data_IF_549795892571
#
_entry.id   IF_549795892571
#
_cell.length_a   1.000
_cell.length_b   1.000
_cell.length_c   1.000
_cell.angle_alpha   90.00
_cell.angle_beta   90.00
_cell.angle_gamma   90.00
#
_symmetry.space_group_name_H-M   'P 1'
#
loop_
_entity.id
_entity.type
_entity.pdbx_description
1 polymer ?
#
# COMPACT_ATOMS: atom_id res chain seq x y z
N UNK A 1 -15.09 2.31 3.22
CA UNK A 1 -13.95 1.46 3.77
C UNK A 1 -12.80 2.49 3.91
N UNK A 2 -12.29 2.42 4.92
CA UNK A 2 -11.14 3.55 4.99
C UNK A 2 -9.68 2.87 4.71
N UNK A 3 -8.92 3.23 4.00
CA UNK A 3 -7.44 3.06 4.01
C UNK A 3 -6.68 4.04 4.13
N UNK A 4 -5.69 3.52 4.59
CA UNK A 4 -4.12 4.51 5.41
C UNK A 4 -2.89 3.39 4.67
N UNK A 5 -2.13 4.15 4.45
CA UNK A 5 -0.85 3.67 4.23
C UNK A 5 0.06 4.70 4.57
N UNK A 6 1.57 4.22 4.80
CA UNK A 6 2.61 4.58 6.02
C UNK A 6 3.39 4.20 5.57
N UNK A 7 4.29 4.96 4.66
CA UNK A 7 5.71 4.45 4.80
C UNK A 7 6.80 4.63 5.41
N UNK A 8 7.64 4.13 5.57
CA UNK A 8 8.96 3.67 5.94
C UNK A 8 10.17 3.69 5.82
N UNK A 9 11.24 4.31 5.67
CA UNK A 9 12.50 4.03 5.18
C UNK A 9 13.65 5.12 5.04
N UNK A 10 14.35 4.93 4.63
CA UNK A 10 15.39 6.01 3.81
C UNK A 10 16.07 6.29 5.88
N UNK A 11 17.55 6.73 5.80
CA UNK A 11 18.47 6.38 6.79
C UNK A 11 18.13 7.18 8.46
N UNK A 12 16.98 8.00 8.71
CA UNK A 12 16.57 8.53 9.54
C UNK A 12 15.38 7.66 10.26
N UNK A 13 14.40 6.33 9.64
CA UNK A 13 13.49 5.98 9.99
C UNK A 13 12.13 6.77 10.52
N UNK A 14 12.15 7.67 9.70
CA UNK A 14 10.72 8.45 9.47
C UNK A 14 9.84 7.36 9.04
N UNK A 15 7.89 7.76 9.89
CA UNK A 15 7.08 6.69 9.29
C UNK A 15 6.42 8.46 8.37
N UNK A 16 5.57 7.90 7.21
CA UNK A 16 5.46 9.23 6.83
C UNK A 16 3.80 8.36 6.15
N UNK A 17 2.95 9.16 6.61
CA UNK A 17 1.77 8.37 6.14
C UNK A 17 1.87 9.70 4.02
N UNK A 18 1.33 8.24 3.55
CA UNK A 18 1.27 8.46 2.01
C UNK A 18 0.02 8.24 1.35
N UNK A 19 -1.03 7.59 1.39
CA UNK A 19 -2.18 8.44 1.49
C UNK A 19 -2.72 7.85 2.29
N UNK A 20 -3.94 8.58 2.74
CA UNK A 20 -5.69 8.19 3.28
C UNK A 20 -6.96 8.87 2.77
N UNK A 21 -7.62 7.67 2.37
CA UNK A 21 -8.95 8.22 1.79
C UNK A 21 -10.11 7.48 2.39
N UNK A 22 -11.27 7.14 2.27
CA UNK A 22 -12.27 6.27 2.19
C UNK A 22 -12.60 6.10 0.91
N UNK A 23 -12.66 4.12 1.02
CA UNK A 23 -13.06 3.93 -0.63
C UNK A 23 -14.92 4.02 -0.57
N UNK A 24 -15.25 4.88 0.45
CA UNK A 24 -17.46 5.40 -0.23
C UNK A 24 -16.59 6.82 -0.77
N UNK A 25 -16.13 7.41 -0.60
CA UNK A 25 -15.41 8.44 -1.11
C UNK A 25 -14.81 8.59 -2.89
N UNK A 26 -15.11 7.32 -3.27
CA UNK A 26 -14.08 6.68 -4.43
C UNK A 26 -15.20 6.68 -5.63
N UNK A 27 -15.13 6.74 -6.59
CA UNK A 27 -15.80 6.08 -7.92
C UNK A 27 -16.04 4.56 -7.81
N UNK A 28 -17.02 4.14 -8.50
CA UNK A 28 -17.05 2.78 -8.00
C UNK A 28 -16.24 1.82 -8.52
N UNK A 29 -15.86 1.97 -9.81
CA UNK A 29 -14.72 1.51 -10.65
C UNK A 29 -13.13 1.32 -9.61
N UNK A 30 -13.23 2.66 -9.19
CA UNK A 30 -11.95 2.88 -8.43
C UNK A 30 -11.83 2.36 -6.97
N UNK A 31 -13.16 2.37 -5.89
CA UNK A 31 -13.45 1.38 -5.22
C UNK A 31 -13.47 0.26 -5.54
N UNK A 32 -13.18 -0.54 -6.53
CA UNK A 32 -13.48 -1.96 -6.90
C UNK A 32 -11.67 -2.60 -7.11
N UNK A 33 -11.49 -1.32 -7.99
CA UNK A 33 -9.81 -1.81 -8.06
C UNK A 33 -9.03 -1.76 -6.72
N UNK A 34 -9.34 -1.19 -5.78
CA UNK A 34 -8.86 -0.83 -4.59
C UNK A 34 -9.16 -2.00 -3.62
N UNK A 35 -10.37 -2.44 -3.75
CA UNK A 35 -10.43 -3.76 -2.99
C UNK A 35 -9.75 -5.20 -3.97
N UNK A 36 -9.71 -5.46 -5.07
CA UNK A 36 -8.79 -6.02 -5.98
C UNK A 36 -7.49 -6.07 -5.24
N UNK A 37 -6.79 -4.86 -5.42
CA UNK A 37 -5.88 -5.00 -4.95
C UNK A 37 -5.12 -5.39 -3.05
N UNK A 38 -6.11 -4.85 -2.68
CA UNK A 38 -6.24 -5.64 -1.33
C UNK A 38 -6.35 -6.63 -0.84
N UNK A 39 -7.16 -7.82 -2.08
CA UNK A 39 -7.21 -8.84 -2.21
C UNK A 39 -6.06 -9.72 -2.50
N UNK A 40 -5.23 -9.37 -3.90
CA UNK A 40 -4.30 -10.00 -3.97
C UNK A 40 -2.98 -9.06 -2.87
N UNK A 41 -2.71 -8.53 -1.87
CA UNK A 41 -2.17 -8.22 -1.07
C UNK A 41 -1.96 -9.33 -0.02
N UNK A 42 -3.40 -9.69 0.40
CA UNK A 42 -3.61 -10.72 1.14
C UNK A 42 -3.40 -11.65 0.78
N UNK A 43 -3.52 -12.07 -0.42
CA UNK A 43 -3.12 -13.62 -0.90
C UNK A 43 -2.00 -13.89 -1.11
N UNK A 44 -0.85 -12.33 -1.13
CA UNK A 44 0.78 -12.57 -1.59
C UNK A 44 1.60 -12.46 -0.32
N UNK A 45 1.33 -13.60 0.15
CA UNK A 45 2.93 -13.20 1.47
C UNK A 45 3.96 -14.33 0.88
N UNK A 46 5.21 -13.42 0.29
CA UNK A 46 6.29 -13.66 0.39
C UNK A 46 7.21 -12.91 1.00
N UNK A 47 7.92 -13.56 1.89
CA UNK A 47 8.87 -12.20 2.62
C UNK A 47 9.94 -11.75 1.31
N UNK A 48 9.54 -10.74 0.83
CA UNK A 48 10.67 -9.96 0.49
C UNK A 48 12.21 -10.18 1.39
N UNK A 49 13.13 -10.47 0.47
CA UNK A 49 14.28 -10.25 1.13
C UNK A 49 14.36 -8.70 1.82
N UNK A 50 14.29 -8.79 3.05
CA UNK A 50 14.92 -6.95 3.95
C UNK A 50 16.17 -6.96 3.17
N UNK A 51 16.35 -6.05 1.85
CA UNK A 51 17.58 -4.97 1.47
C UNK A 51 17.18 -3.35 1.91
N UNK A 52 18.81 -3.19 2.05
CA UNK A 52 18.78 -1.51 2.67
C UNK A 52 18.31 -0.97 2.12
N UNK A 53 17.77 -1.18 0.53
CA UNK A 53 17.05 0.39 -0.38
C UNK A 53 15.41 -0.32 -0.80
N UNK A 54 15.10 -1.01 0.51
CA UNK A 54 13.86 -1.21 0.08
C UNK A 54 12.67 -0.44 1.13
N UNK A 55 11.73 0.36 1.01
CA UNK A 55 10.44 1.21 1.54
C UNK A 55 9.69 0.07 2.49
N UNK A 56 9.75 0.38 3.53
CA UNK A 56 8.24 -0.67 4.11
C UNK A 56 7.09 0.38 4.54
N UNK A 57 6.18 -0.37 3.56
CA UNK A 57 4.78 0.37 3.44
C UNK A 57 4.04 -0.45 4.87
N UNK A 58 3.26 0.18 5.59
CA UNK A 58 2.56 -0.58 6.30
C UNK A 58 0.73 0.30 5.59
N UNK A 59 -0.04 -1.13 5.14
CA UNK A 59 -1.05 -0.35 5.17
C UNK A 59 -1.93 -0.88 5.58
N UNK A 60 -3.16 -0.15 6.15
CA UNK A 60 -4.07 -0.17 6.88
C UNK A 60 -5.62 -0.14 6.59
N UNK A 61 -6.61 -1.33 6.53
CA UNK A 61 -7.91 -0.95 5.94
C UNK A 61 -9.14 -1.97 6.33
N UNK A 62 -9.76 -1.41 6.86
CA UNK A 62 -10.90 -1.70 8.04
C UNK A 62 -10.45 -2.50 9.24
N UNK A 63 -9.32 -2.35 9.31
CA UNK A 63 -8.79 -1.98 10.30
C UNK A 63 -7.92 -3.54 10.88
N UNK A 64 -7.78 -4.23 9.04
CA UNK A 64 -6.14 -5.49 9.05
C UNK A 64 -5.23 -4.44 8.55
N UNK A 65 -4.01 -4.57 8.78
CA UNK A 65 -2.82 -4.10 8.74
C UNK A 65 -1.56 -5.38 7.90
N UNK A 66 -1.26 -4.58 6.68
CA UNK A 66 -0.21 -5.27 6.24
C UNK A 66 1.02 -4.84 6.17
N UNK A 67 2.21 -5.36 6.04
CA UNK A 67 3.50 -4.63 5.61
C UNK A 67 4.10 -5.26 5.03
N UNK A 68 4.55 -4.89 3.93
CA UNK A 68 5.29 -4.97 2.74
C UNK A 68 6.56 -4.39 2.45
N UNK A 69 7.56 -4.79 2.01
CA UNK A 69 8.46 -4.07 1.71
C UNK A 69 9.00 -3.52 0.19
N UNK A 70 9.33 -2.91 -0.40
CA UNK A 70 8.94 -2.53 -1.83
C UNK A 70 9.89 -1.99 -2.69
N UNK A 71 10.61 -1.95 -2.94
CA UNK A 71 11.21 -0.76 -4.23
C UNK A 71 10.59 0.06 -4.57
N UNK A 72 11.26 1.33 -3.87
CA UNK A 72 10.22 2.65 -4.87
C UNK A 72 10.24 2.55 -6.13
N UNK A 73 10.72 2.15 -6.98
CA UNK A 73 10.81 2.38 -7.97
C UNK A 73 9.91 1.60 -8.80
N UNK A 74 9.11 -0.14 -8.18
CA UNK A 74 8.65 -0.97 -8.76
C UNK A 74 7.24 -0.72 -8.07
N UNK A 75 7.31 0.15 -7.20
CA UNK A 75 6.02 -0.06 -6.62
C UNK A 75 4.55 0.64 -7.57
N UNK A 76 5.21 1.25 -8.33
CA UNK A 76 3.77 1.26 -9.18
C UNK A 76 3.47 0.12 -10.63
N UNK A 77 4.09 -0.99 -10.62
CA UNK A 77 3.64 -2.10 -11.30
C UNK A 77 2.91 -3.20 -10.63
N UNK A 78 2.79 -2.51 -8.89
CA UNK A 78 2.25 -4.09 -8.02
C UNK A 78 1.03 -3.40 -7.56
N UNK A 79 0.20 -3.74 -6.99
CA UNK A 79 -0.85 -3.58 -6.14
C UNK A 79 -1.11 -2.39 -5.27
N UNK A 80 0.36 -2.48 -4.56
CA UNK A 80 0.42 -0.99 -3.90
C UNK A 80 0.58 0.08 -4.69
N UNK A 81 0.69 0.17 -6.15
CA UNK A 81 0.81 1.43 -6.57
C UNK A 81 -0.59 2.23 -6.61
N UNK A 82 -1.41 1.21 -7.10
CA UNK A 82 -2.73 1.33 -7.38
C UNK A 82 -3.39 1.94 -5.93
N UNK A 83 -3.15 1.67 -4.75
CA UNK A 83 -3.18 1.85 -3.67
C UNK A 83 -3.03 3.24 -3.12
N UNK A 84 -1.54 3.49 -3.54
CA UNK A 84 -1.51 4.94 -3.12
C UNK A 84 -1.88 6.42 -4.29
N UNK A 85 -2.50 5.65 -5.91
CA UNK A 85 -3.07 6.77 -6.36
C UNK A 85 -4.60 5.83 -6.98
N UNK A 86 -5.12 5.99 -6.15
CA UNK A 86 -6.41 5.46 -6.85
C UNK A 86 -6.88 6.89 -7.27
N UNK A 87 -7.43 6.60 -8.85
CA UNK A 87 -7.30 7.57 -9.78
C UNK A 87 -6.62 7.82 -10.93
N UNK A 88 -5.70 7.40 -10.94
CA UNK A 88 -4.32 7.06 -12.11
C UNK A 88 -5.00 6.51 -13.46
#
# INVERSE_FOLDING_TARGET
MRVKIERSGGFAGLTQVVADYDTDDLPPAEAESVRQALAALAGGTEPHPVGADLYTYRITADGETYDLSEDPSRVRATPLGTLLAPGG
#
